data_IF_145086450766
#
_entry.id   IF_145086450766
#
_cell.length_a   1.000
_cell.length_b   1.000
_cell.length_c   1.000
_cell.angle_alpha   90.00
_cell.angle_beta   90.00
_cell.angle_gamma   90.00
#
_symmetry.space_group_name_H-M   'P 1'
#
loop_
_entity.id
_entity.type
_entity.pdbx_description
1 polymer ?
#
# COMPACT_ATOMS: atom_id res chain seq x y z
N UNK A 1 28.26 4.19 -20.10
CA UNK A 1 27.68 3.26 -18.91
C UNK A 1 26.03 3.17 -18.44
N UNK A 2 25.47 2.01 -18.62
CA UNK A 2 23.91 1.98 -18.60
C UNK A 2 23.68 2.52 -17.79
N UNK A 3 23.27 3.72 -16.90
CA UNK A 3 22.53 3.63 -15.90
C UNK A 3 20.83 3.48 -15.95
N UNK A 4 20.85 2.35 -15.20
CA UNK A 4 19.90 1.94 -14.73
C UNK A 4 19.79 1.32 -13.26
N UNK A 5 20.01 1.56 -12.01
CA UNK A 5 19.89 1.21 -11.05
C UNK A 5 18.38 1.17 -10.82
N UNK A 6 17.79 0.59 -11.17
CA UNK A 6 16.80 -0.14 -10.75
C UNK A 6 15.99 -0.10 -9.44
N UNK A 7 15.72 1.16 -8.95
CA UNK A 7 15.31 1.37 -7.59
C UNK A 7 13.94 0.35 -7.26
N UNK A 8 14.31 -0.44 -6.45
CA UNK A 8 13.43 -1.82 -6.29
C UNK A 8 12.12 -1.14 -5.37
N UNK A 9 10.79 -0.63 -5.85
CA UNK A 9 9.67 0.13 -5.35
C UNK A 9 9.27 -1.15 -4.95
N UNK A 10 9.03 -0.95 -3.55
CA UNK A 10 8.09 -2.05 -2.58
C UNK A 10 6.47 -1.21 -3.09
N UNK A 11 5.66 -1.99 -3.27
CA UNK A 11 4.06 -1.54 -3.19
C UNK A 11 3.11 -1.94 -2.92
N UNK A 12 2.60 -2.01 -2.09
CA UNK A 12 1.83 -2.96 -0.61
C UNK A 12 0.26 -2.30 -1.05
N UNK A 13 -0.35 -3.42 -0.93
CA UNK A 13 -2.32 -3.57 -0.74
C UNK A 13 -2.48 -3.66 0.44
N UNK A 14 -2.98 -3.22 1.36
CA UNK A 14 -3.93 -3.48 2.29
C UNK A 14 -5.52 -3.00 2.16
N UNK A 15 -6.63 -3.58 2.85
CA UNK A 15 -7.45 -3.38 3.05
C UNK A 15 -8.21 -3.85 4.36
N UNK A 16 -9.24 -3.16 5.26
CA UNK A 16 -9.14 -3.01 6.57
C UNK A 16 -10.82 -2.71 6.49
N UNK A 17 -11.68 -4.00 7.30
CA UNK A 17 -13.04 -3.97 7.94
C UNK A 17 -13.43 -3.52 8.96
N UNK A 18 -14.10 -3.18 9.63
CA UNK A 18 -14.37 -2.85 10.85
C UNK A 18 -15.21 -4.21 11.73
N UNK A 19 -14.89 -4.57 13.21
CA UNK A 19 -15.20 -5.58 13.85
C UNK A 19 -17.00 -5.28 14.50
N UNK A 20 -17.54 -5.51 14.94
CA UNK A 20 -18.79 -5.81 15.63
C UNK A 20 -18.61 -4.08 17.29
N UNK A 21 -17.69 -4.16 17.25
CA UNK A 21 -17.01 -2.78 18.23
C UNK A 21 -16.63 -1.84 17.59
N UNK A 22 -16.32 -1.83 16.12
CA UNK A 22 -15.83 -0.84 15.41
C UNK A 22 -14.88 -0.23 15.04
N UNK A 23 -13.69 -1.42 15.40
CA UNK A 23 -12.37 -1.34 15.46
C UNK A 23 -11.31 -2.03 14.13
N UNK A 24 -11.08 -1.35 13.77
CA UNK A 24 -10.88 -1.58 12.40
C UNK A 24 -9.30 -2.87 12.35
N UNK A 25 -9.71 -4.07 11.33
CA UNK A 25 -9.28 -5.25 11.54
C UNK A 25 -8.60 -4.96 9.93
N UNK A 26 -7.47 -5.78 9.59
CA UNK A 26 -7.25 -6.11 7.95
C UNK A 26 -8.22 -6.69 7.67
N UNK A 27 -8.33 -6.69 6.75
CA UNK A 27 -9.54 -7.50 5.84
C UNK A 27 -8.53 -8.80 5.08
N UNK A 28 -7.62 -8.82 5.11
CA UNK A 28 -6.73 -9.96 4.64
C UNK A 28 -5.06 -9.72 4.61
N UNK A 29 -4.39 -10.09 4.42
CA UNK A 29 -2.74 -9.96 4.62
C UNK A 29 -2.65 -8.85 3.30
N UNK A 30 -1.95 -7.92 3.98
CA UNK A 30 -1.43 -7.08 3.49
C UNK A 30 -0.32 -7.67 1.96
N UNK A 31 -0.61 -7.51 0.74
CA UNK A 31 -0.34 -8.29 -0.44
C UNK A 31 0.90 -6.85 -0.82
N UNK A 32 2.18 -7.27 -1.47
CA UNK A 32 3.02 -7.00 -2.55
C UNK A 32 2.60 -7.08 -3.81
N UNK A 33 2.35 -6.16 -4.77
CA UNK A 33 1.73 -5.64 -5.98
C UNK A 33 2.72 -5.49 -6.85
N UNK A 34 3.15 -5.88 -8.02
CA UNK A 34 3.87 -5.36 -8.79
C UNK A 34 4.19 -4.31 -9.22
N UNK A 35 3.23 -2.85 -9.24
CA UNK A 35 3.11 -2.07 -9.85
C UNK A 35 2.08 -0.88 -8.98
N UNK A 36 2.34 0.20 -8.95
CA UNK A 36 1.66 1.03 -8.93
C UNK A 36 0.23 0.96 -9.29
N UNK A 37 0.05 1.42 -10.64
CA UNK A 37 -0.78 1.04 -11.30
C UNK A 37 -1.93 0.58 -10.92
N UNK A 38 -1.28 -0.79 -11.04
CA UNK A 38 -2.08 -1.97 -10.42
C UNK A 38 -2.77 -2.12 -9.07
N UNK A 39 -2.27 -1.54 -8.09
CA UNK A 39 -2.48 -1.37 -6.53
C UNK A 39 -2.91 -0.23 -6.61
N UNK A 40 -3.55 0.46 -6.87
CA UNK A 40 -4.84 1.52 -6.86
C UNK A 40 -5.85 0.85 -8.00
N UNK A 41 -5.76 0.50 -9.10
CA UNK A 41 -6.72 -0.22 -9.65
C UNK A 41 -7.46 -1.30 -8.64
N UNK A 42 -6.33 -1.85 -8.13
CA UNK A 42 -7.13 -2.72 -7.08
C UNK A 42 -8.00 -2.15 -6.20
N UNK A 43 -7.00 -1.12 -5.59
CA UNK A 43 -7.66 -0.93 -4.20
C UNK A 43 -9.09 -0.24 -4.62
N UNK A 44 -8.87 0.13 -5.57
CA UNK A 44 -10.91 1.38 -5.93
C UNK A 44 -11.62 0.40 -6.65
N UNK A 45 -11.50 -1.02 -6.60
CA UNK A 45 -12.11 -1.80 -6.72
C UNK A 45 -13.19 -2.72 -5.71
N UNK A 46 -12.06 -3.07 -4.48
CA UNK A 46 -12.46 -3.27 -3.18
C UNK A 46 -12.83 -2.39 -2.52
N UNK A 47 -12.57 -0.75 -2.56
CA UNK A 47 -12.95 0.37 -1.78
C UNK A 47 -14.79 0.40 -1.37
N UNK A 48 -15.36 0.14 -2.21
CA UNK A 48 -16.81 -0.08 -1.48
C UNK A 48 -16.88 -1.05 -0.65
N UNK A 49 -15.94 -2.30 -0.98
CA UNK A 49 -15.98 -3.86 -0.01
C UNK A 49 -15.90 -3.63 1.73
N UNK A 50 -14.98 -2.20 1.39
CA UNK A 50 -14.24 -2.69 3.19
C UNK A 50 -14.51 -1.30 3.74
N UNK A 51 -13.81 -1.03 5.04
CA UNK A 51 -14.35 -0.36 5.51
C UNK A 51 -13.15 1.16 5.41
N UNK A 52 -11.98 0.35 5.23
CA UNK A 52 -11.12 1.41 4.27
C UNK A 52 -10.25 0.93 3.66
N UNK A 53 -9.17 1.52 2.62
CA UNK A 53 -7.95 0.13 1.65
C UNK A 53 -7.06 1.63 1.29
N UNK A 54 -5.96 1.13 1.30
CA UNK A 54 -4.87 1.82 1.11
C UNK A 54 -3.62 1.29 0.16
N UNK A 55 -3.58 1.86 -0.86
CA UNK A 55 -2.11 1.50 -1.86
C UNK A 55 -1.00 2.49 -1.17
N UNK A 56 -0.03 1.62 -0.63
CA UNK A 56 1.18 2.85 -0.96
C UNK A 56 2.39 2.30 -1.38
N UNK A 57 3.40 2.47 -1.37
CA UNK A 57 4.52 2.54 -2.16
C UNK A 57 5.66 2.97 -1.14
N UNK A 58 7.15 2.26 -1.54
CA UNK A 58 8.38 2.65 -0.64
C UNK A 58 9.25 2.29 -2.14
N UNK A 59 9.65 3.39 -1.45
CA UNK A 59 11.27 2.81 -2.72
C UNK A 59 12.48 3.07 -2.08
N UNK A 60 12.93 1.40 -2.69
CA UNK A 60 13.95 0.81 -1.71
C UNK A 60 15.24 1.29 -2.85
N UNK A 61 16.07 2.26 -1.94
CA UNK A 61 17.64 2.49 -2.68
C UNK A 61 18.59 1.95 -2.07
N UNK A 62 18.90 0.59 -3.61
CA UNK A 62 19.77 -0.39 -3.13
C UNK A 62 21.73 0.17 -3.01
N UNK A 63 21.73 1.91 -3.52
CA UNK A 63 22.86 2.34 -2.80
C UNK A 63 22.63 2.91 -1.31
N UNK A 64 21.54 3.12 -0.79
CA UNK A 64 21.48 3.67 0.88
C UNK A 64 21.27 2.48 1.28
N UNK A 65 20.76 1.52 0.74
CA UNK A 65 20.32 0.60 2.13
C UNK A 65 19.35 1.20 2.79
N UNK A 66 18.49 1.75 2.94
CA UNK A 66 17.20 2.62 3.37
C UNK A 66 16.54 2.63 2.55
N UNK A 67 15.32 1.98 3.40
CA UNK A 67 13.64 2.41 2.45
C UNK A 67 13.40 3.84 2.36
N UNK A 68 13.03 4.72 2.11
CA UNK A 68 12.62 5.69 1.64
C UNK A 68 11.33 6.01 2.71
N UNK A 69 10.32 7.48 2.83
CA UNK A 69 9.36 7.48 3.62
C UNK A 69 8.23 6.56 2.80
N UNK A 70 6.92 5.27 3.10
CA UNK A 70 5.96 5.21 2.67
C UNK A 70 5.37 6.46 1.90
N UNK A 71 4.43 6.62 0.50
CA UNK A 71 4.18 7.14 -0.49
C UNK A 71 2.86 6.42 -0.78
N UNK A 72 1.75 7.31 0.26
CA UNK A 72 0.41 6.82 -0.01
C UNK A 72 0.13 6.92 -2.05
N UNK A 73 -0.01 6.06 -2.52
CA UNK A 73 -0.56 6.12 -3.63
C UNK A 73 -2.53 6.48 -3.79
N UNK A 74 -2.82 5.92 -2.77
CA UNK A 74 -4.77 5.96 -3.01
C UNK A 74 -5.38 4.91 -1.92
N UNK A 75 -6.10 6.08 -1.09
CA UNK A 75 -6.32 5.81 0.27
C UNK A 75 -8.12 6.06 -0.15
N UNK A 76 -9.01 5.33 0.76
CA UNK A 76 -10.38 5.34 0.90
C UNK A 76 -10.85 4.99 2.25
N UNK A 77 -11.97 5.11 2.44
CA UNK A 77 -12.34 4.83 4.16
C UNK A 77 -11.81 5.24 5.30
N UNK A 78 -11.58 4.46 6.08
CA UNK A 78 -11.18 4.48 7.72
C UNK A 78 -10.03 3.45 7.50
N UNK A 79 -8.65 4.35 7.61
CA UNK A 79 -7.20 3.61 7.70
C UNK A 79 -6.39 3.81 9.49
N UNK A 80 -5.87 3.11 9.87
CA UNK A 80 -5.31 2.83 10.85
C UNK A 80 -4.18 3.78 10.46
N UNK A 81 -3.48 4.91 11.57
CA UNK A 81 -2.73 5.92 11.35
C UNK A 81 -1.35 5.05 11.11
N UNK A 82 -1.12 5.29 9.62
CA UNK A 82 0.04 5.17 9.17
C UNK A 82 1.31 6.09 9.69
N UNK A 83 2.01 6.07 10.59
CA UNK A 83 2.67 7.20 10.91
C UNK A 83 4.25 6.22 10.94
#
# INVERSE_FOLDING_TARGET
>A
MSDQTKSTKLVVLAAFDLDDEGNLYPAFEARQVDNAERAVREARMIADEHAGVVAWSRDADPMVGEYGPPTILYQNGQIPGME
#
